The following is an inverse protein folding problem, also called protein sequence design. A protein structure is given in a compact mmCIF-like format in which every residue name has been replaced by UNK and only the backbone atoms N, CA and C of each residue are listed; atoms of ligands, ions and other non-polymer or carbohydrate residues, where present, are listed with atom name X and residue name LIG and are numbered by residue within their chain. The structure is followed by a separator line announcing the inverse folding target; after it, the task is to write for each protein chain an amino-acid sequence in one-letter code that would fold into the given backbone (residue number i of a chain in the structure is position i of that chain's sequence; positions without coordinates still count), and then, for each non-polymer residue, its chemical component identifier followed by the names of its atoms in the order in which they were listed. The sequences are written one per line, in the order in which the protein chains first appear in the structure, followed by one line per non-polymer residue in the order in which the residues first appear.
data_IF_606399953796
#
_entry.id   IF_606399953796
#
_cell.length_a   1.000
_cell.length_b   1.000
_cell.length_c   1.000
_cell.angle_alpha   90.00
_cell.angle_beta   90.00
_cell.angle_gamma   90.00
#
_symmetry.space_group_name_H-M   'P 1'
#
loop_
_entity.id
_entity.type
_entity.pdbx_description
1 polymer ?
#
# COMPACT_ATOMS: atom_id res chain seq x y z
N UNK A 1 -2.40 5.55 -7.96
CA UNK A 1 -2.08 4.52 -7.18
C UNK A 1 -2.23 3.59 -8.23
N UNK A 2 -1.65 2.30 -8.93
CA UNK A 2 -1.97 1.60 -10.14
C UNK A 2 -2.68 0.66 -9.54
N UNK A 3 -3.91 -0.04 -10.22
CA UNK A 3 -4.80 -0.78 -10.35
C UNK A 3 -4.68 -1.85 -11.33
N UNK A 4 -4.96 -2.66 -11.13
CA UNK A 4 -4.83 -4.11 -12.32
C UNK A 4 -5.85 -3.83 -13.08
N UNK A 5 -5.98 -4.45 -14.16
CA UNK A 5 -7.06 -3.96 -15.23
C UNK A 5 -8.57 -4.90 -14.72
N UNK A 6 -9.35 -3.97 -15.23
CA UNK A 6 -10.69 -4.54 -14.93
C UNK A 6 -11.21 -5.14 -15.63
N UNK A 7 -12.75 -5.84 -15.10
CA UNK A 7 -13.46 -6.49 -16.22
C UNK A 7 -14.07 -5.44 -17.07
N UNK A 8 -14.46 -5.53 -18.00
CA UNK A 8 -14.57 -4.78 -19.34
C UNK A 8 -13.51 -4.22 -19.80
N UNK A 9 -12.38 -3.53 -19.23
CA UNK A 9 -10.75 -3.11 -19.74
C UNK A 9 -10.62 -3.56 -21.29
N UNK A 10 -10.45 -2.90 -22.39
CA UNK A 10 -9.87 -3.64 -23.71
C UNK A 10 -8.04 -3.97 -23.13
N UNK A 11 -7.93 -5.31 -24.14
CA UNK A 11 -6.70 -5.61 -23.62
C UNK A 11 -5.31 -5.02 -24.62
N UNK A 12 -6.07 -4.23 -25.83
CA UNK A 12 -5.08 -3.52 -26.59
C UNK A 12 -6.31 -2.17 -26.98
N UNK A 13 -5.15 -0.86 -27.48
CA UNK A 13 -5.71 -0.15 -28.10
C UNK A 13 -4.75 0.29 -28.90
N UNK A 14 -5.29 0.71 -30.06
CA UNK A 14 -4.25 0.85 -31.51
C UNK A 14 -3.38 -0.14 -31.29
N UNK A 15 -1.75 0.20 -31.59
CA UNK A 15 -0.78 -0.74 -31.17
C UNK A 15 -0.55 -0.73 -30.04
N UNK A 16 -1.16 -0.25 -28.87
CA UNK A 16 -0.45 -0.60 -27.37
C UNK A 16 -1.41 -1.68 -26.30
N UNK A 17 -0.59 -2.59 -25.99
CA UNK A 17 -1.05 -3.04 -24.77
C UNK A 17 -1.39 -2.76 -23.79
N UNK A 18 -2.55 -3.14 -23.03
CA UNK A 18 -2.94 -2.09 -21.60
C UNK A 18 -2.13 -3.19 -20.80
N UNK A 19 -1.70 -2.97 -19.55
CA UNK A 19 -0.67 -3.47 -18.42
C UNK A 19 -1.75 -3.07 -17.22
N UNK A 20 -2.08 -2.20 -16.59
CA UNK A 20 -2.42 -1.68 -15.45
C UNK A 20 -3.30 -0.25 -15.86
N UNK A 21 -3.96 -0.14 -14.86
CA UNK A 21 -5.11 1.13 -14.81
C UNK A 21 -3.73 2.67 -13.78
N UNK A 22 -3.60 3.28 -14.55
CA UNK A 22 -3.09 4.32 -13.77
C UNK A 22 -3.68 5.28 -12.92
N UNK A 23 -4.69 5.37 -13.24
CA UNK A 23 -5.94 6.68 -12.61
C UNK A 23 -7.29 6.40 -13.43
N UNK A 24 -8.36 6.55 -12.55
CA UNK A 24 -9.93 6.78 -12.70
C UNK A 24 -10.58 7.99 -12.35
N UNK A 25 -10.73 8.56 -13.25
CA UNK A 25 -11.50 9.80 -13.16
C UNK A 25 -12.96 10.22 -13.50
N UNK A 26 -13.77 10.60 -13.29
CA UNK A 26 -15.36 10.98 -14.52
C UNK A 26 -14.64 11.66 -15.80
N UNK A 27 -14.00 12.02 -16.13
CA UNK A 27 -13.72 12.67 -17.20
C UNK A 27 -12.97 11.40 -17.81
N UNK A 28 -12.45 10.55 -17.65
CA UNK A 28 -11.73 9.44 -18.25
C UNK A 28 -10.46 8.72 -17.25
N UNK A 29 -10.14 7.43 -17.69
CA UNK A 29 -9.36 6.30 -17.94
C UNK A 29 -7.79 6.92 -17.91
N UNK A 30 -7.04 6.41 -17.18
CA UNK A 30 -5.70 6.35 -17.52
C UNK A 30 -4.87 5.16 -17.68
N UNK A 31 -4.52 4.91 -18.26
CA UNK A 31 -3.86 3.19 -18.33
C UNK A 31 -2.18 3.08 -18.31
N UNK A 32 -1.80 2.17 -17.94
CA UNK A 32 -0.05 2.08 -18.45
C UNK A 32 -0.36 1.03 -19.73
N UNK A 33 0.19 1.18 -20.52
CA UNK A 33 0.61 0.26 -21.57
C UNK A 33 1.72 0.39 -22.21
N UNK A 34 1.82 -0.74 -23.08
CA UNK A 34 3.36 -0.54 -23.41
C UNK A 34 3.25 -0.66 -24.90
N UNK A 35 3.94 0.06 -25.64
CA UNK A 35 3.99 0.22 -27.04
C UNK A 35 4.72 -0.90 -27.86
N UNK A 36 4.56 -1.07 -29.50
CA UNK A 36 5.19 -2.02 -30.13
C UNK A 36 6.80 -2.15 -30.33
N UNK A 37 7.24 -0.80 -29.71
CA UNK A 37 9.00 -0.61 -30.05
C UNK A 37 9.51 -1.35 -28.21
N UNK A 38 8.24 -1.59 -27.55
CA UNK A 38 8.40 -2.21 -25.67
C UNK A 38 8.55 -1.04 -24.53
N UNK A 39 7.96 0.30 -25.38
CA UNK A 39 8.30 0.98 -24.21
C UNK A 39 6.69 1.51 -23.52
N UNK A 40 6.94 1.75 -22.26
CA UNK A 40 5.98 2.05 -21.34
C UNK A 40 5.32 3.38 -21.80
N UNK A 41 3.95 3.50 -21.91
CA UNK A 41 3.02 4.85 -22.32
C UNK A 41 1.98 4.60 -21.43
N UNK A 42 1.61 5.99 -21.10
CA UNK A 42 0.62 6.79 -20.46
C UNK A 42 -0.49 6.68 -21.32
N UNK A 43 -1.71 6.15 -20.90
CA UNK A 43 -2.97 6.35 -22.08
C UNK A 43 -4.12 6.51 -21.79
N UNK A 44 -4.35 8.05 -22.19
CA UNK A 44 -6.13 8.54 -21.86
C UNK A 44 -6.86 8.28 -22.67
N UNK A 45 -7.97 7.50 -21.87
CA UNK A 45 -9.21 7.48 -22.99
C UNK A 45 -10.52 8.09 -21.71
N UNK A 46 -11.37 9.00 -22.70
CA UNK A 46 -12.32 9.17 -22.10
C UNK A 46 -13.40 7.85 -21.51
N UNK A 47 -14.22 8.37 -20.47
CA UNK A 47 -15.86 7.54 -20.25
C UNK A 47 -16.54 7.46 -21.20
N UNK A 48 -17.39 6.38 -21.37
CA UNK A 48 -18.58 6.37 -22.10
C UNK A 48 -19.43 7.62 -22.44
N UNK A 49 -19.89 8.00 -20.76
CA UNK A 49 -20.85 8.99 -20.40
C UNK A 49 -19.67 10.57 -21.37
N UNK A 50 -18.64 10.55 -20.85
CA UNK A 50 -17.88 11.55 -21.53
C UNK A 50 -17.58 11.67 -22.79
N UNK A 51 -17.05 10.51 -23.82
CA UNK A 51 -17.32 10.66 -24.81
C UNK A 51 -18.38 10.84 -26.13
N UNK A 52 -19.88 10.66 -25.28
CA UNK A 52 -21.30 10.85 -26.06
C UNK A 52 -21.30 12.15 -25.74
N UNK A 53 -20.85 13.06 -24.89
CA UNK A 53 -20.44 14.95 -24.98
C UNK A 53 -19.96 15.34 -26.09
N UNK A 54 -20.22 15.76 -26.96
CA UNK A 54 -19.42 16.28 -28.05
C UNK A 54 -18.68 17.71 -27.49
N UNK A 55 -19.13 18.26 -26.61
CA UNK A 55 -18.29 18.95 -26.10
C UNK A 55 -17.07 18.89 -25.34
N UNK A 56 -17.17 17.40 -24.40
CA UNK A 56 -16.01 17.02 -23.98
C UNK A 56 -15.03 16.36 -24.79
N UNK A 57 -15.33 15.52 -25.95
CA UNK A 57 -14.72 15.05 -27.04
C UNK A 57 -13.66 16.49 -27.48
N UNK A 58 -14.64 17.67 -28.00
CA UNK A 58 -13.56 18.37 -28.79
C UNK A 58 -13.02 18.89 -27.48
N UNK A 59 -12.51 19.56 -26.37
CA UNK A 59 -11.92 19.72 -25.39
C UNK A 59 -11.16 18.75 -25.36
N UNK A 60 -11.26 17.30 -25.30
CA UNK A 60 -10.24 16.29 -25.57
C UNK A 60 -9.16 16.55 -26.50
N UNK A 61 -9.72 16.22 -27.66
CA UNK A 61 -9.52 16.16 -28.90
C UNK A 61 -8.40 18.01 -29.30
N UNK A 62 -9.03 19.24 -28.40
CA UNK A 62 -8.21 20.36 -28.75
C UNK A 62 -7.15 20.27 -28.24
N UNK A 63 -7.19 19.83 -26.50
CA UNK A 63 -6.07 19.57 -25.94
C UNK A 63 -4.82 19.32 -26.26
N UNK A 64 -5.21 17.73 -26.86
CA UNK A 64 -4.19 16.91 -27.63
C UNK A 64 -3.89 18.01 -28.81
N UNK A 65 -4.23 18.62 -29.55
CA UNK A 65 -3.52 19.15 -31.21
C UNK A 65 -2.73 20.02 -30.57
N UNK A 66 -2.93 20.80 -29.74
CA UNK A 66 -2.48 22.13 -28.98
C UNK A 66 -1.14 21.50 -28.21
N UNK A 67 -0.76 20.24 -27.86
CA UNK A 67 -0.01 19.99 -27.39
C UNK A 67 1.07 19.51 -28.43
N UNK A 68 0.77 18.89 -29.58
CA UNK A 68 1.12 18.43 -31.10
C UNK A 68 2.10 19.83 -31.61
N UNK A 69 0.52 21.05 -31.38
CA UNK A 69 1.37 22.36 -32.28
C UNK A 69 2.05 22.40 -31.87
N UNK A 70 2.40 22.69 -30.21
CA UNK A 70 3.36 22.98 -29.41
C UNK A 70 4.20 22.81 -29.59
N UNK A 71 4.44 21.41 -30.07
CA UNK A 71 5.76 20.17 -30.53
C UNK A 71 6.62 20.87 -32.01
N UNK A 72 5.52 21.05 -32.78
CA UNK A 72 6.23 21.96 -34.19
C UNK A 72 6.26 22.63 -34.60
N UNK A 73 5.79 24.03 -33.51
CA UNK A 73 5.28 25.72 -33.69
C UNK A 73 6.70 26.53 -33.12
N UNK A 74 6.30 27.89 -33.82
CA UNK A 74 7.69 29.01 -32.74
C UNK A 74 7.52 28.87 -31.60
N UNK A 75 6.26 27.85 -30.74
CA UNK A 75 6.38 28.18 -29.28
C UNK A 75 7.63 27.06 -29.11
N UNK A 76 7.62 25.79 -29.63
CA UNK A 76 8.96 24.89 -29.38
C UNK A 76 10.31 25.67 -29.59
N UNK A 77 10.48 26.64 -30.55
CA UNK A 77 11.63 27.55 -30.34
C UNK A 77 11.70 28.60 -29.79
N UNK A 78 10.59 29.14 -28.91
CA UNK A 78 10.41 30.01 -27.65
C UNK A 78 11.18 29.37 -26.64
N UNK A 79 10.69 28.20 -26.68
CA UNK A 79 10.94 27.19 -25.19
C UNK A 79 12.14 26.74 -25.63
N UNK A 80 13.13 26.33 -26.48
CA UNK A 80 14.51 26.27 -26.42
C UNK A 80 15.40 27.36 -26.13
N UNK A 81 14.85 28.69 -26.20
CA UNK A 81 15.55 30.05 -26.21
C UNK A 81 14.99 30.37 -24.33
N UNK A 82 13.98 29.89 -24.11
CA UNK A 82 13.39 30.87 -22.87
C UNK A 82 13.32 29.73 -21.65
N UNK A 83 14.41 28.89 -21.29
CA UNK A 83 13.92 27.49 -20.59
C UNK A 83 13.43 28.28 -19.17
N UNK A 84 11.48 27.90 -19.13
CA UNK A 84 11.12 28.49 -18.29
C UNK A 84 9.56 28.66 -18.93
N UNK A 85 9.67 28.80 -20.07
CA UNK A 85 8.43 29.47 -20.10
C UNK A 85 7.37 27.98 -21.04
N UNK A 86 7.69 26.80 -20.91
CA UNK A 86 7.46 25.68 -21.74
C UNK A 86 6.44 24.93 -20.59
N UNK A 87 5.12 24.74 -20.54
CA UNK A 87 4.53 23.99 -19.95
C UNK A 87 4.80 22.55 -19.99
N UNK A 88 5.41 21.98 -19.48
CA UNK A 88 5.83 20.79 -19.48
C UNK A 88 5.30 20.02 -20.53
N UNK A 89 5.37 20.05 -21.85
CA UNK A 89 4.85 19.38 -23.09
C UNK A 89 5.36 18.15 -23.00
N UNK A 90 4.68 16.83 -23.18
CA UNK A 90 4.80 15.89 -23.16
C UNK A 90 4.62 15.80 -24.62
N UNK A 91 5.13 14.82 -25.12
CA UNK A 91 5.55 14.47 -26.66
C UNK A 91 3.80 13.59 -26.71
N UNK A 92 3.26 13.71 -27.62
CA UNK A 92 2.23 13.14 -27.99
C UNK A 92 2.96 11.76 -28.91
N UNK A 93 2.98 10.62 -28.48
CA UNK A 93 3.27 9.24 -29.30
C UNK A 93 2.26 8.98 -30.25
N UNK A 94 1.08 8.56 -30.21
CA UNK A 94 -0.20 8.74 -30.77
C UNK A 94 -1.47 9.16 -30.46
N UNK A 95 -2.48 9.23 -31.14
CA UNK A 95 -4.12 9.83 -30.62
C UNK A 95 -4.43 8.65 -31.39
N UNK A 96 -5.95 8.77 -31.30
CA UNK A 96 -7.02 8.83 -31.87
C UNK A 96 -7.87 10.07 -31.84
N UNK A 97 -8.89 10.16 -32.40
CA UNK A 97 -9.98 11.67 -32.30
C UNK A 97 -11.07 11.03 -32.63
N UNK A 98 -11.40 9.45 -33.35
CA UNK A 98 -12.86 9.44 -33.56
C UNK A 98 -13.94 9.69 -32.47
N UNK A 99 -14.75 8.30 -32.33
CA UNK A 99 -15.99 8.56 -31.31
C UNK A 99 -15.76 8.37 -29.90
N UNK A 100 -14.68 7.14 -29.36
CA UNK A 100 -13.95 6.96 -28.47
C UNK A 100 -12.45 7.66 -28.55
N UNK A 101 -12.45 9.05 -28.04
CA UNK A 101 -11.08 9.28 -28.39
C UNK A 101 -9.92 9.43 -27.57
N UNK A 102 -8.73 8.69 -27.41
CA UNK A 102 -7.74 8.20 -26.96
C UNK A 102 -6.15 8.79 -27.22
N UNK A 103 -5.18 9.44 -26.13
CA UNK A 103 -3.68 9.88 -26.82
C UNK A 103 -3.39 9.01 -25.97
N UNK A 104 -1.94 8.49 -26.30
CA UNK A 104 -0.50 8.22 -25.64
C UNK A 104 0.56 9.14 -25.93
N UNK A 105 1.15 9.00 -24.46
CA UNK A 105 2.11 10.10 -23.99
C UNK A 105 3.25 8.97 -23.46
N UNK A 106 4.69 8.93 -23.94
CA UNK A 106 5.86 8.65 -22.68
C UNK A 106 5.15 8.12 -21.30
N UNK A 107 5.66 7.01 -20.64
CA UNK A 107 5.38 6.82 -19.17
C UNK A 107 6.25 7.91 -18.57
N UNK A 108 6.13 8.53 -17.66
CA UNK A 108 7.24 8.61 -16.84
C UNK A 108 7.02 8.56 -15.35
N UNK A 109 7.51 7.40 -14.61
CA UNK A 109 7.43 7.05 -12.88
C UNK A 109 7.23 8.60 -12.29
N UNK A 110 6.06 8.74 -11.46
CA UNK A 110 5.39 9.81 -10.44
C UNK A 110 5.90 11.20 -11.25
N UNK A 111 5.99 11.49 -12.28
CA UNK A 111 6.07 12.54 -13.62
C UNK A 111 4.44 12.72 -14.03
N UNK A 112 4.28 13.23 -14.71
CA UNK A 112 2.83 14.13 -15.47
C UNK A 112 2.75 13.14 -16.91
N UNK A 113 1.70 12.07 -16.74
CA UNK A 113 1.85 11.48 -17.64
C UNK A 113 -0.11 12.07 -18.70
N UNK A 114 -0.73 11.20 -19.46
CA UNK A 114 -1.81 11.05 -20.24
C UNK A 114 -2.98 11.85 -19.64
N UNK A 115 -3.16 12.10 -18.39
CA UNK A 115 -3.91 12.31 -17.25
C UNK A 115 -4.24 13.80 -17.43
N UNK A 116 -3.29 15.01 -17.87
CA UNK A 116 -3.39 16.16 -18.43
C UNK A 116 -4.26 16.40 -19.62
N UNK A 117 -5.07 15.46 -20.37
CA UNK A 117 -5.92 15.84 -21.43
C UNK A 117 -7.19 15.71 -20.75
N UNK A 118 -7.47 15.07 -19.59
CA UNK A 118 -8.58 15.16 -18.79
C UNK A 118 -8.97 15.66 -18.59
N UNK A 119 -8.07 16.85 -17.94
CA UNK A 119 -8.61 18.16 -16.92
C UNK A 119 -9.01 19.18 -17.77
N UNK A 120 -8.75 19.36 -18.83
CA UNK A 120 -10.23 20.28 -19.80
C UNK A 120 -11.34 19.68 -20.12
N UNK A 121 -11.22 18.19 -20.15
CA UNK A 121 -12.85 17.84 -20.13
C UNK A 121 -13.26 18.18 -18.52
N UNK A 122 -13.02 17.98 -17.66
CA UNK A 122 -13.95 18.59 -16.37
C UNK A 122 -14.28 19.81 -16.31
N UNK A 123 -15.76 20.21 -16.86
CA UNK A 123 -16.04 21.21 -16.14
C UNK A 123 -16.14 21.57 -14.82
N UNK A 124 -15.33 21.81 -14.26
CA UNK A 124 -15.06 22.27 -12.88
C UNK A 124 -15.49 23.69 -13.02
N UNK A 125 -16.42 24.10 -13.31
CA UNK A 125 -16.56 25.86 -13.36
C UNK A 125 -15.43 26.73 -13.16
N UNK A 126 -14.91 27.16 -13.64
CA UNK A 126 -14.52 28.93 -13.98
C UNK A 126 -14.15 29.00 -15.46
N UNK A 127 -15.45 29.27 -15.49
CA UNK A 127 -15.63 30.63 -16.36
C UNK A 127 -15.25 31.95 -15.53
N UNK A 128 -14.25 32.86 -16.37
CA UNK A 128 -13.56 33.89 -15.68
C UNK A 128 -14.43 34.67 -15.54
N UNK A 129 -15.35 34.42 -14.01
CA UNK A 129 -16.12 35.56 -13.33
C UNK A 129 -16.64 34.60 -11.94
N UNK A 130 -17.02 35.57 -11.05
CA UNK A 130 -17.16 35.26 -9.87
C UNK A 130 -18.22 33.98 -9.84
N UNK A 131 -18.43 33.14 -9.16
CA UNK A 131 -18.78 32.12 -9.67
C UNK A 131 -20.71 32.39 -8.81
N UNK A 132 -21.34 32.37 -9.84
CA UNK A 132 -23.18 33.14 -9.75
C UNK A 132 -23.58 32.27 -10.97
N UNK A 133 -24.33 31.32 -10.39
CA UNK A 133 -25.47 30.10 -11.69
C UNK A 133 -25.31 28.95 -10.63
N UNK A 134 -26.35 28.05 -11.33
CA UNK A 134 -26.48 27.16 -10.62
C UNK A 134 -25.52 25.79 -10.71
N UNK A 135 -24.75 24.84 -9.71
CA UNK A 135 -23.52 24.17 -9.76
C UNK A 135 -24.45 23.24 -11.05
N UNK A 136 -23.38 23.69 -12.53
CA UNK A 136 -23.43 22.48 -13.50
C UNK A 136 -22.75 21.06 -13.06
N UNK A 137 -23.14 20.40 -12.72
CA UNK A 137 -23.03 18.72 -12.54
C UNK A 137 -23.13 17.69 -14.19
N UNK A 138 -22.02 17.88 -14.74
CA UNK A 138 -22.12 16.67 -15.77
C UNK A 138 -22.81 15.83 -15.65
N UNK A 139 -24.04 15.72 -16.44
CA UNK A 139 -24.83 13.92 -15.91
C UNK A 139 -24.15 12.69 -16.43
N UNK A 140 -22.57 12.89 -17.25
CA UNK A 140 -21.88 11.62 -17.22
C UNK A 140 -21.11 11.00 -15.69
N UNK A 141 -21.08 11.95 -14.64
CA UNK A 141 -20.19 11.96 -13.57
C UNK A 141 -20.40 10.54 -12.69
N UNK A 142 -21.24 9.81 -13.22
CA UNK A 142 -21.58 8.67 -12.71
C UNK A 142 -21.12 7.19 -13.87
N UNK A 143 -21.35 7.90 -14.84
CA UNK A 143 -20.43 6.38 -15.70
C UNK A 143 -18.62 6.45 -16.01
N UNK A 144 -18.24 5.18 -15.27
CA UNK A 144 -16.49 5.16 -15.46
C UNK A 144 -16.18 4.26 -15.82
N UNK A 145 -17.49 3.37 -17.05
CA UNK A 145 -16.94 2.72 -18.05
C UNK A 145 -15.89 3.57 -19.01
N UNK A 146 -14.95 2.27 -19.97
CA UNK A 146 -14.26 3.00 -21.01
C UNK A 146 -15.10 3.20 -22.07
N UNK A 147 -15.02 4.25 -23.02
CA UNK A 147 -16.09 4.46 -24.35
C UNK A 147 -15.72 4.04 -25.45
N UNK A 148 -14.56 3.02 -25.08
CA UNK A 148 -14.27 1.64 -26.19
C UNK A 148 -15.18 0.86 -26.29
N UNK A 149 -15.40 0.17 -27.65
CA UNK A 149 -16.40 -0.75 -28.31
C UNK A 149 -15.57 -1.72 -27.26
N UNK A 150 -16.68 -2.85 -26.48
CA UNK A 150 -16.24 -3.35 -25.60
C UNK A 150 -15.69 -4.85 -26.72
N UNK A 151 -14.85 -5.45 -26.40
CA UNK A 151 -13.64 -6.38 -27.27
C UNK A 151 -15.16 -7.71 -27.13
N UNK A 152 -15.83 -8.00 -28.37
CA UNK A 152 -16.65 -9.13 -28.81
C UNK A 152 -15.75 -10.25 -27.83
N UNK A 153 -15.75 -11.45 -27.03
CA UNK A 153 -15.52 -12.37 -26.51
C UNK A 153 -14.40 -11.94 -25.83
N UNK A 154 -14.05 -10.92 -24.88
CA UNK A 154 -13.03 -10.63 -23.63
C UNK A 154 -13.67 -11.40 -22.75
N UNK A 155 -13.04 -13.08 -22.35
CA UNK A 155 -13.13 -13.76 -21.74
C UNK A 155 -12.48 -13.42 -20.19
N UNK A 156 -13.30 -13.21 -19.02
CA UNK A 156 -12.93 -12.83 -17.62
C UNK A 156 -11.81 -12.73 -17.35
N UNK A 157 -10.63 -11.79 -17.25
CA UNK A 157 -9.30 -11.92 -16.66
C UNK A 157 -9.67 -12.69 -14.77
N UNK A 158 -9.74 -13.86 -14.92
CA UNK A 158 -9.79 -14.72 -14.28
C UNK A 158 -8.47 -14.44 -13.67
N UNK A 159 -7.82 -14.21 -11.99
CA UNK A 159 -6.68 -14.91 -11.80
C UNK A 159 -5.74 -15.33 -11.91
N UNK A 160 -4.43 -15.40 -12.94
CA UNK A 160 -3.65 -16.05 -13.38
C UNK A 160 -3.88 -17.79 -13.05
N UNK A 161 -4.84 -18.94 -13.41
CA UNK A 161 -4.79 -20.19 -13.08
C UNK A 161 -3.42 -20.73 -12.20
N UNK A 162 -2.33 -20.12 -12.72
CA UNK A 162 -1.02 -20.66 -11.77
C UNK A 162 -1.10 -20.03 -10.32
N UNK A 163 -1.66 -18.78 -10.15
CA UNK A 163 -1.92 -18.22 -8.70
C UNK A 163 -2.77 -18.84 -7.80
N UNK A 164 -3.91 -19.47 -8.51
CA UNK A 164 -5.40 -20.43 -7.64
C UNK A 164 -4.48 -21.32 -7.30
N UNK A 165 -3.97 -22.32 -7.94
CA UNK A 165 -3.20 -23.35 -7.84
C UNK A 165 -2.13 -23.56 -7.02
N UNK A 166 -1.43 -22.29 -7.15
CA UNK A 166 -0.73 -22.10 -6.04
C UNK A 166 -1.40 -22.18 -4.61
N UNK A 167 -2.54 -21.20 -4.15
CA UNK A 167 -2.97 -20.81 -3.17
C UNK A 167 -4.19 -21.77 -2.70
N UNK A 168 -4.38 -23.09 -3.73
CA UNK A 168 -4.75 -23.99 -3.18
C UNK A 168 -4.23 -25.15 -2.53
N UNK A 169 -2.85 -25.04 -3.54
CA UNK A 169 -2.02 -26.08 -2.31
C UNK A 169 -1.73 -25.67 -1.56
N UNK A 170 -1.53 -24.48 -1.50
CA UNK A 170 -0.90 -24.02 0.02
C UNK A 170 -1.86 -24.51 1.55
N UNK A 171 -3.37 -23.91 1.00
CA UNK A 171 -4.36 -24.10 1.27
C UNK A 171 -4.77 -25.46 1.67
N UNK A 172 -4.55 -26.67 0.85
CA UNK A 172 -4.22 -28.06 1.05
C UNK A 172 -3.40 -28.87 1.74
N UNK A 173 -1.88 -27.46 1.72
CA UNK A 173 -0.55 -28.32 2.92
C UNK A 173 -1.11 -28.10 4.31
N UNK A 174 -1.88 -26.85 4.30
CA UNK A 174 -1.79 -26.16 5.64
C UNK A 174 -3.08 -27.08 6.29
N UNK A 175 -4.39 -27.39 5.41
CA UNK A 175 -5.13 -28.65 5.93
C UNK A 175 -4.32 -29.88 6.43
N UNK A 176 -3.52 -30.68 5.68
CA UNK A 176 -3.04 -31.63 5.90
C UNK A 176 -2.22 -31.59 6.92
N UNK A 177 -1.28 -30.66 6.99
CA UNK A 177 -0.55 -30.64 8.59
C UNK A 177 -1.39 -30.86 9.64
N UNK A 178 -2.46 -29.90 9.42
CA UNK A 178 -3.39 -29.45 10.79
C UNK A 178 -3.78 -31.32 11.28
N UNK A 179 -4.49 -31.97 9.89
CA UNK A 179 -4.89 -33.55 10.00
C UNK A 179 -3.73 -34.12 11.04
N UNK A 180 -2.36 -34.01 10.00
CA UNK A 180 -1.45 -35.00 10.70
C UNK A 180 -1.31 -34.34 11.92
N UNK A 181 -1.31 -33.47 12.54
CA UNK A 181 -0.83 -32.89 13.97
C UNK A 181 -2.05 -33.41 15.31
N UNK A 182 -3.70 -33.49 14.48
CA UNK A 182 -4.46 -33.71 14.92
C UNK A 182 -4.66 -35.01 15.41
N UNK A 183 -4.05 -35.96 14.18
CA UNK A 183 -4.16 -37.27 14.39
C UNK A 183 -2.88 -37.89 15.03
N UNK A 184 -1.18 -37.47 15.08
CA UNK A 184 -1.00 -37.67 16.45
C UNK A 184 -0.47 -37.22 17.74
N UNK A 185 -1.90 -36.32 17.89
CA UNK A 185 -1.93 -35.83 19.33
C UNK A 185 -2.49 -37.18 20.13
N UNK A 186 -4.20 -37.55 18.81
CA UNK A 186 -4.56 -38.60 19.39
C UNK A 186 -3.90 -39.77 19.31
N UNK A 187 -2.81 -40.37 18.64
CA UNK A 187 -2.33 -41.80 18.57
C UNK A 187 -1.35 -41.82 19.89
N UNK A 188 -0.91 -40.59 20.78
CA UNK A 188 -0.05 -40.41 21.93
C UNK A 188 -0.82 -40.59 23.05
N UNK A 189 -2.59 -40.72 23.14
CA UNK A 189 -3.28 -40.57 24.20
C UNK A 189 -3.42 -42.16 24.99
N UNK A 190 -3.68 -43.19 23.69
CA UNK A 190 -3.64 -44.63 24.43
C UNK A 190 -2.71 -45.27 25.02
N UNK A 191 -2.11 -44.70 25.90
CA UNK A 191 -0.74 -45.14 26.79
C UNK A 191 -1.81 -45.51 28.46
N UNK A 192 -2.07 -46.91 28.50
CA UNK A 192 -2.54 -47.85 29.33
C UNK A 192 -2.59 -47.58 31.13
N UNK A 193 -3.50 -47.49 31.28
CA UNK A 193 -3.66 -47.03 33.02
C UNK A 193 -2.76 -48.16 33.91
N UNK A 194 -1.72 -47.55 34.48
CA UNK A 194 -0.83 -48.81 35.25
C UNK A 194 -1.69 -49.45 36.47
N UNK A 195 -1.88 -50.81 36.66
CA UNK A 195 -2.61 -51.28 37.83
C UNK A 195 -1.80 -51.22 39.34
N UNK A 196 -2.39 -50.83 40.58
CA UNK A 196 -2.34 -50.24 41.66
C UNK A 196 -1.52 -51.27 42.61
N UNK A 197 -0.03 -50.81 42.75
CA UNK A 197 0.47 -51.99 43.38
C UNK A 197 0.05 -52.12 45.31
N UNK A 198 0.11 -52.95 46.05
CA UNK A 198 -0.23 -53.09 47.60
C UNK A 198 1.27 -52.62 48.07
N UNK A 199 0.77 -51.76 49.14
CA UNK A 199 1.73 -51.36 50.01
C UNK A 199 2.82 -52.58 51.11
N UNK A 200 3.87 -52.14 51.32
CA UNK A 200 4.65 -53.50 52.21
C UNK A 200 4.48 -53.36 53.72
N UNK A 201 4.00 -53.75 55.15
CA UNK A 201 3.90 -53.50 55.97
C UNK A 201 5.19 -53.75 57.04
N UNK A 202 5.02 -52.24 57.95
CA UNK A 202 5.36 -51.89 58.12
C UNK A 202 6.12 -52.59 59.98
N UNK A 203 7.26 -52.92 59.72
CA UNK A 203 7.97 -53.00 61.13
C UNK A 203 8.41 -51.96 62.34
N UNK A 204 8.12 -51.93 63.08
CA UNK A 204 8.66 -50.45 63.92
C UNK A 204 9.76 -51.09 64.95
N UNK A 205 11.17 -50.58 64.63
CA UNK A 205 11.82 -51.01 65.78
C UNK A 205 12.09 -49.50 66.72
N UNK A 206 12.22 -49.38 67.90
CA UNK A 206 11.97 -48.65 69.28
C UNK A 206 13.76 -48.15 69.20
N UNK A 207 13.69 -46.92 69.09
CA UNK A 207 15.26 -46.57 69.82
C UNK A 207 14.84 -45.68 70.50
N UNK A 208 15.13 -45.96 71.96
CA UNK A 208 15.01 -44.87 73.28
C UNK A 208 16.45 -44.22 73.18
N UNK A 209 16.84 -43.29 73.93
CA UNK A 209 17.40 -42.16 73.83
C UNK A 209 18.59 -42.00 74.89
N UNK A 210 19.73 -41.27 74.51
CA UNK A 210 20.42 -40.42 75.65
C UNK A 210 20.69 -38.88 75.30
N UNK A 211 19.55 -37.97 76.10
CA UNK A 211 19.75 -36.66 76.81
C UNK A 211 21.11 -36.27 76.82
N UNK A 212 20.69 -35.48 76.87
CA UNK A 212 21.15 -33.74 76.30
C UNK A 212 22.28 -32.96 76.67
N UNK A 213 23.05 -32.22 75.82
CA UNK A 213 23.67 -30.78 75.83
C UNK A 213 23.38 -29.97 74.65
N UNK A 214 22.32 -29.49 74.35
CA UNK A 214 22.31 -28.25 74.86
C UNK A 214 23.40 -26.76 74.15
N UNK A 215 22.83 -25.53 74.02
CA UNK A 215 22.05 -25.78 72.52
C UNK A 215 22.85 -24.17 71.60
N UNK A 216 21.41 -24.43 70.57
CA UNK A 216 21.51 -23.22 69.82
C UNK A 216 22.78 -22.71 68.80
N UNK A 217 22.57 -22.68 67.86
CA UNK A 217 22.12 -21.50 66.57
C UNK A 217 23.35 -20.67 66.49
N UNK A 218 23.19 -19.40 65.98
CA UNK A 218 23.53 -20.38 64.14
C UNK A 218 24.75 -19.65 63.49
N UNK A 219 25.10 -20.11 61.97
CA UNK A 219 25.76 -19.29 61.12
C UNK A 219 26.69 -17.93 61.25
N UNK A 220 27.55 -18.16 61.15
CA UNK A 220 28.84 -16.58 60.50
C UNK A 220 30.26 -16.94 60.73
N UNK A 221 31.16 -16.29 59.76
CA UNK A 221 31.14 -16.06 58.67
C UNK A 221 32.69 -15.69 58.43
N UNK A 222 33.78 -15.05 57.63
CA UNK A 222 34.77 -13.85 57.57
C UNK A 222 34.76 -13.49 56.43
N UNK A 223 34.45 -11.96 56.83
CA UNK A 223 34.35 -10.58 55.77
C UNK A 223 36.21 -10.34 56.52
N UNK A 224 37.27 -9.63 55.69
CA UNK A 224 37.69 -8.92 56.74
C UNK A 224 37.49 -7.47 57.20
N UNK A 225 37.84 -6.77 58.12
CA UNK A 225 37.69 -5.21 58.07
C UNK A 225 38.76 -4.93 58.11
N UNK A 226 39.10 -3.24 58.71
CA UNK A 226 38.56 -2.16 59.28
C UNK A 226 38.12 -0.76 58.71
N UNK A 227 37.34 -0.44 59.49
CA UNK A 227 37.84 1.35 59.91
C UNK A 227 36.51 1.58 60.44
N UNK A 228 37.30 2.20 61.48
CA UNK A 228 36.54 2.88 62.63
C UNK A 228 35.93 4.21 62.12
N UNK A 229 35.01 4.79 62.54
CA UNK A 229 33.73 4.69 63.85
C UNK A 229 34.17 6.14 64.31
N UNK A 230 32.56 6.44 64.70
CA UNK A 230 32.44 7.80 65.68
C UNK A 230 31.35 8.65 64.86
N UNK A 231 29.98 9.04 64.58
CA UNK A 231 29.29 9.58 65.37
C UNK A 231 29.23 11.03 65.06
N UNK A 232 28.10 11.29 64.97
CA UNK A 232 27.31 12.59 65.81
C UNK A 232 26.37 13.09 64.84
N UNK A 233 25.17 13.04 65.15
CA UNK A 233 24.13 13.88 65.43
C UNK A 233 24.06 15.04 64.13
N UNK A 234 22.26 15.34 64.33
CA UNK A 234 22.11 16.52 64.47
C UNK A 234 20.87 17.12 62.92
N UNK A 235 19.70 16.47 62.75
CA UNK A 235 18.97 17.21 62.10
C UNK A 235 18.79 19.21 62.42
N UNK A 236 18.37 19.72 61.97
CA UNK A 236 17.43 19.79 60.58
C UNK A 236 17.77 21.01 59.67
N UNK A 237 17.21 20.74 58.61
CA UNK A 237 16.27 22.30 57.62
C UNK A 237 17.35 23.51 57.83
N UNK A 238 16.81 24.74 57.07
CA UNK A 238 16.30 24.67 55.71
C UNK A 238 17.24 25.65 54.54
N UNK A 239 16.53 25.54 53.45
CA UNK A 239 16.68 26.90 52.47
C UNK A 239 17.56 27.29 52.40
N UNK A 240 17.34 28.36 50.73
CA UNK A 240 17.58 29.42 50.07
C UNK A 240 18.89 28.73 49.61
N UNK A 241 19.10 28.40 47.92
CA UNK A 241 18.49 29.46 47.06
C UNK A 241 19.71 30.63 46.96
N UNK A 242 20.25 30.70 45.73
CA UNK A 242 21.08 31.45 45.15
C UNK A 242 21.69 31.51 43.89
N UNK A 243 21.27 31.54 42.71
CA UNK A 243 22.17 31.29 41.63
C UNK A 243 22.63 33.20 41.44
N UNK A 244 24.14 33.08 40.87
CA UNK A 244 24.95 33.96 39.73
C UNK A 244 25.25 33.01 38.82
N UNK A 245 25.59 32.68 37.54
CA UNK A 245 25.23 33.63 36.80
C UNK A 245 27.02 33.74 36.09
N UNK A 246 27.13 33.12 35.12
CA UNK A 246 28.78 32.70 33.83
C UNK A 246 28.69 32.50 32.75
N UNK A 247 28.71 33.15 32.05
CA UNK A 247 28.85 33.38 30.50
C UNK A 247 28.47 31.57 29.53
N UNK A 248 27.78 32.01 28.75
CA UNK A 248 28.30 32.08 26.91
C UNK A 248 26.98 32.67 26.24
#
# INVERSE_FOLDING_TARGET
MVTPLQYGDPPHLGPFVLQARLQAAAAGLVYLALGPDGRAVSLAVLTRGAAMDAAARDRFVNAVREAEQTRSGVRAWIGRVLPGATRESLPVVAMDAGEAPWVAVPYVPGGPGAERFLDPVMVSGTLMGQRHGPDFVPYWLGDRSPALPRPAGARPQTATRRSVAVASSVLATLVLLLLLIGWLLVSRGDDDPTPSRPLPATNFVPTPPPEPASPQQPQRPASPTPSQGGTGSGSPRPESDQGVGGDI
#
